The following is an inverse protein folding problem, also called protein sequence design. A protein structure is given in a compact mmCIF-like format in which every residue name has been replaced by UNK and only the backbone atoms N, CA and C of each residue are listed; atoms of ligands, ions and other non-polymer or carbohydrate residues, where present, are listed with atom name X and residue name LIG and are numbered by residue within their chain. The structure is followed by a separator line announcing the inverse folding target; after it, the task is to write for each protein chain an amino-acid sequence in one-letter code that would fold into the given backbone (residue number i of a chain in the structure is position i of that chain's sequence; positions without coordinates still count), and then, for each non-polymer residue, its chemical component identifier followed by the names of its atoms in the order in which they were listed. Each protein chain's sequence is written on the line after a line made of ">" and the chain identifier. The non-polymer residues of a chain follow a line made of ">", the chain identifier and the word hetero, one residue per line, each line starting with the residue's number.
data_IF_183920694363
#
_entry.id   IF_183920694363
#
_cell.length_a   1.000
_cell.length_b   1.000
_cell.length_c   1.000
_cell.angle_alpha   90.00
_cell.angle_beta   90.00
_cell.angle_gamma   90.00
#
_symmetry.space_group_name_H-M   'P 1'
#
loop_
_entity.id
_entity.type
_entity.pdbx_description
1 polymer ?
#
# COMPACT_ATOMS: atom_id res chain seq x y z
N UNK A 1 1.03 -19.58 -2.48
CA UNK A 1 1.47 -18.07 -2.87
C UNK A 1 0.13 -17.43 -1.79
N UNK A 2 0.32 -17.04 -0.80
CA UNK A 2 -0.26 -16.35 0.77
C UNK A 2 0.61 -14.79 0.21
N UNK A 3 -1.27 -13.79 -0.34
CA UNK A 3 -0.93 -12.22 -0.48
C UNK A 3 -1.57 -11.52 0.35
N UNK A 4 -0.71 -10.68 1.35
CA UNK A 4 -1.77 -9.55 1.91
C UNK A 4 -1.68 -8.13 1.02
N UNK A 5 -2.86 -7.71 0.73
CA UNK A 5 -3.58 -6.36 -0.50
C UNK A 5 -3.89 -5.40 0.31
N UNK A 6 -3.79 -4.04 0.08
CA UNK A 6 -4.92 -3.03 0.27
C UNK A 6 -4.05 -1.38 0.61
N UNK A 7 -4.55 -0.62 0.44
CA UNK A 7 -4.15 0.44 1.08
C UNK A 7 -3.68 0.88 2.40
N UNK A 8 -4.57 -0.08 2.91
CA UNK A 8 -4.14 0.21 4.74
C UNK A 8 -3.13 -0.73 4.98
N UNK A 9 -2.92 -1.64 4.33
CA UNK A 9 -1.54 -3.02 4.46
C UNK A 9 -0.32 -2.02 4.81
N UNK A 10 0.50 -1.97 5.87
CA UNK A 10 1.53 -2.10 6.87
C UNK A 10 2.52 -3.08 5.75
N UNK A 11 3.39 -1.65 5.11
CA UNK A 11 4.39 -2.53 3.97
C UNK A 11 5.62 -2.80 5.38
N UNK A 12 5.62 -4.19 5.97
CA UNK A 12 6.53 -4.81 6.70
C UNK A 12 6.97 -5.98 6.41
N UNK A 13 8.21 -6.50 7.10
CA UNK A 13 8.36 -7.83 6.92
C UNK A 13 8.23 -8.25 7.75
N UNK A 14 7.34 -8.58 8.66
CA UNK A 14 6.67 -9.00 10.06
C UNK A 14 5.89 -10.34 8.66
N UNK A 15 5.14 -9.64 7.93
CA UNK A 15 4.44 -10.97 7.45
C UNK A 15 4.63 -11.34 6.81
N UNK A 16 6.23 -12.21 6.75
CA UNK A 16 6.31 -13.29 6.76
C UNK A 16 7.21 -13.77 7.48
N UNK A 17 7.05 -14.02 8.53
CA UNK A 17 7.36 -14.36 9.65
C UNK A 17 5.85 -15.31 9.84
N UNK A 18 4.92 -14.91 9.21
CA UNK A 18 3.29 -15.35 9.21
C UNK A 18 2.98 -16.58 8.25
N UNK A 19 3.78 -16.64 7.38
CA UNK A 19 3.77 -17.12 6.51
C UNK A 19 3.24 -16.78 5.09
N UNK A 20 3.50 -15.37 4.88
CA UNK A 20 2.94 -14.29 4.01
C UNK A 20 4.07 -14.67 2.94
N UNK A 21 3.78 -14.65 1.00
CA UNK A 21 4.16 -14.44 0.73
C UNK A 21 4.84 -12.98 -0.17
N UNK A 22 3.80 -12.54 -0.27
CA UNK A 22 4.22 -11.39 -0.69
C UNK A 22 3.42 -10.25 0.03
N UNK A 23 3.65 -8.83 0.23
CA UNK A 23 2.71 -7.57 1.01
C UNK A 23 2.60 -6.57 -0.39
N UNK A 24 1.46 -6.55 -0.45
CA UNK A 24 1.15 -4.94 -1.57
C UNK A 24 0.40 -3.95 -0.91
N UNK A 25 0.32 -2.99 -0.95
CA UNK A 25 0.29 -1.42 -0.09
C UNK A 25 0.48 -0.71 -0.77
N UNK A 26 0.56 0.87 -0.03
CA UNK A 26 0.39 1.38 -0.67
C UNK A 26 1.37 2.89 -0.12
N UNK A 27 2.03 3.63 -0.86
CA UNK A 27 2.97 4.73 -0.35
C UNK A 27 2.48 5.66 -0.52
N UNK A 28 2.17 6.44 -0.09
CA UNK A 28 1.70 8.11 0.05
C UNK A 28 3.30 8.98 -0.17
N UNK A 29 3.08 9.26 -1.55
CA UNK A 29 4.11 10.18 -1.86
C UNK A 29 3.80 11.67 -1.77
N UNK A 30 2.43 12.21 -1.93
CA UNK A 30 2.23 13.68 -1.69
C UNK A 30 1.35 13.41 -0.05
N UNK A 31 1.73 13.63 0.88
CA UNK A 31 0.98 14.14 1.63
C UNK A 31 -0.23 14.78 1.60
N UNK A 32 -0.06 16.14 1.31
CA UNK A 32 -0.87 17.38 1.13
C UNK A 32 -2.27 16.91 0.19
N UNK A 33 -1.61 15.96 -0.88
CA UNK A 33 -2.88 15.92 -2.05
C UNK A 33 -3.56 15.01 -1.66
N UNK A 34 -3.20 13.81 -0.98
CA UNK A 34 -3.70 12.58 -0.37
C UNK A 34 -4.70 13.05 0.48
N UNK A 35 -4.09 13.64 1.66
CA UNK A 35 -5.18 14.30 2.59
C UNK A 35 -6.40 15.10 2.35
N UNK A 36 -6.29 15.98 1.40
CA UNK A 36 -7.06 16.65 1.00
C UNK A 36 -8.30 15.84 0.14
N UNK A 37 -7.71 15.18 -1.07
CA UNK A 37 -8.68 13.78 -1.91
C UNK A 37 -9.58 13.30 -0.76
N UNK A 38 -8.91 12.68 0.41
CA UNK A 38 -9.22 11.65 1.11
C UNK A 38 -10.38 12.51 2.29
N UNK A 39 -10.05 13.95 2.60
CA UNK A 39 -11.33 14.27 2.92
C UNK A 39 -12.34 14.81 2.38
N UNK A 40 -11.94 14.92 1.35
CA UNK A 40 -12.97 15.11 0.00
C UNK A 40 -13.97 13.75 -0.03
N UNK A 41 -13.74 12.87 0.57
CA UNK A 41 -14.59 11.16 0.26
C UNK A 41 -13.92 10.90 -0.95
N UNK A 42 -13.23 11.34 -1.89
CA UNK A 42 -12.42 10.77 -3.12
C UNK A 42 -12.18 8.70 -2.59
N UNK A 43 -12.50 8.18 -3.98
CA UNK A 43 -11.96 6.77 -3.61
C UNK A 43 -10.51 6.81 -4.18
N UNK A 44 -10.18 5.74 -3.43
CA UNK A 44 -8.79 4.77 -4.21
C UNK A 44 -8.32 4.81 -5.50
N UNK A 45 -9.51 4.37 -5.96
CA UNK A 45 -9.26 3.86 -7.60
C UNK A 45 -8.97 5.81 -8.40
N UNK A 46 -9.45 6.51 -7.79
CA UNK A 46 -8.95 8.00 -8.27
C UNK A 46 -7.92 8.61 -7.74
N UNK A 47 -7.28 8.21 -6.77
CA UNK A 47 -6.28 8.51 -6.00
C UNK A 47 -4.98 8.01 -6.50
N UNK A 48 -5.31 6.73 -7.16
CA UNK A 48 -4.37 5.84 -7.40
C UNK A 48 -3.45 6.16 -8.95
N UNK A 49 -2.06 7.11 -8.95
CA UNK A 49 -1.91 8.32 -9.61
C UNK A 49 -1.72 9.61 -9.47
N UNK A 50 -2.12 10.15 -8.44
CA UNK A 50 -2.06 11.24 -8.03
C UNK A 50 -1.86 11.50 -6.38
N UNK A 51 -0.63 11.11 -6.37
CA UNK A 51 -0.12 11.17 -4.81
C UNK A 51 -0.08 10.13 -4.02
N UNK A 52 0.19 8.91 -4.50
CA UNK A 52 0.34 7.41 -3.96
C UNK A 52 1.13 6.47 -5.29
N UNK A 53 2.10 5.78 -4.52
CA UNK A 53 2.64 4.64 -5.13
C UNK A 53 2.40 2.99 -4.52
N UNK A 54 2.36 2.58 -5.50
CA UNK A 54 1.54 1.06 -5.31
C UNK A 54 3.04 0.45 -5.25
N UNK A 55 3.51 -0.69 -4.17
CA UNK A 55 4.68 -0.93 -3.35
C UNK A 55 4.32 -3.14 -3.41
N UNK A 56 4.72 -3.34 -3.99
CA UNK A 56 4.98 -4.82 -3.69
C UNK A 56 6.11 -5.36 -2.85
N UNK A 57 6.37 -6.54 -1.80
CA UNK A 57 7.51 -6.57 -1.39
C UNK A 57 7.31 -8.21 -1.30
N UNK A 58 8.35 -9.04 -1.60
CA UNK A 58 8.24 -10.38 -1.86
C UNK A 58 9.34 -11.13 -0.62
N UNK A 59 9.05 -12.22 -0.33
CA UNK A 59 9.72 -12.72 0.92
C UNK A 59 11.17 -13.02 0.29
N UNK A 60 11.41 -13.28 -1.44
CA UNK A 60 12.45 -13.78 -1.70
C UNK A 60 13.56 -11.92 -2.19
N UNK A 61 13.02 -11.34 -1.94
CA UNK A 61 13.56 -9.86 -1.63
C UNK A 61 14.02 -9.11 -0.43
N UNK A 62 14.38 -9.95 0.95
CA UNK A 62 14.48 -9.70 2.30
C UNK A 62 15.19 -11.04 3.14
#
# INVERSE_FOLDING_TARGET
>A
IVMVLGATTPLSPVWFDYGVDLVSGTRVIDPKLVLRLVSEGIVFKQIQGRGVKLLTIQKDNY
#
